data_IF_357993952259
#
_entry.id   IF_357993952259
#
_cell.length_a   1.000
_cell.length_b   1.000
_cell.length_c   1.000
_cell.angle_alpha   90.00
_cell.angle_beta   90.00
_cell.angle_gamma   90.00
#
_symmetry.space_group_name_H-M   'P 1'
#
loop_
_entity.id
_entity.type
_entity.pdbx_description
1 polymer ?
#
# COMPACT_ATOMS: atom_id res chain seq x y z
N UNK A 1 -8.09 12.54 -35.87
CA UNK A 1 -6.93 13.00 -36.47
C UNK A 1 -5.88 12.86 -35.42
N UNK A 2 -6.09 13.36 -34.26
CA UNK A 2 -5.02 13.56 -33.27
C UNK A 2 -3.84 12.18 -32.13
N UNK A 3 -4.77 11.34 -32.35
CA UNK A 3 -3.92 10.26 -31.86
C UNK A 3 -2.85 9.59 -32.40
N UNK A 4 -2.74 9.69 -33.72
CA UNK A 4 -1.73 8.81 -34.72
C UNK A 4 -0.60 9.22 -34.39
N UNK A 5 -0.62 11.60 -34.15
CA UNK A 5 0.62 11.59 -34.25
C UNK A 5 1.28 11.67 -32.83
N UNK A 6 0.77 11.00 -31.96
CA UNK A 6 1.35 10.94 -30.47
C UNK A 6 1.65 9.80 -30.39
N UNK A 7 1.53 8.67 -30.93
CA UNK A 7 1.59 7.22 -31.31
C UNK A 7 3.25 7.20 -31.85
N UNK A 8 3.34 8.04 -32.79
CA UNK A 8 3.94 7.75 -33.88
C UNK A 8 5.62 8.45 -32.82
N UNK A 9 5.36 10.09 -32.72
CA UNK A 9 6.30 10.46 -31.66
C UNK A 9 7.25 9.83 -30.77
N UNK A 10 6.18 8.70 -29.50
CA UNK A 10 6.76 8.52 -28.63
C UNK A 10 7.21 6.97 -28.96
N UNK A 11 7.14 6.42 -30.38
CA UNK A 11 7.84 5.38 -31.04
C UNK A 11 9.24 5.94 -31.28
N UNK A 12 9.17 6.98 -31.98
CA UNK A 12 10.46 7.73 -32.48
C UNK A 12 11.45 8.47 -31.53
N UNK A 13 11.07 8.51 -30.12
CA UNK A 13 11.73 8.81 -28.83
C UNK A 13 12.43 7.88 -28.33
N UNK A 14 11.30 6.81 -28.17
CA UNK A 14 12.15 5.00 -28.11
C UNK A 14 13.29 4.73 -29.03
N UNK A 15 12.88 4.92 -30.17
CA UNK A 15 14.05 4.50 -30.43
C UNK A 15 15.34 4.96 -30.81
N UNK A 16 14.98 6.45 -31.03
CA UNK A 16 15.76 7.61 -30.09
C UNK A 16 17.23 7.22 -28.93
N UNK A 17 16.71 6.58 -27.68
CA UNK A 17 16.72 6.36 -26.31
C UNK A 17 17.66 5.45 -26.51
N UNK A 18 16.54 3.92 -27.23
CA UNK A 18 17.76 2.86 -26.91
C UNK A 18 18.97 2.95 -27.99
N UNK A 19 19.15 3.69 -29.01
CA UNK A 19 20.20 3.86 -30.09
C UNK A 19 21.57 4.46 -28.96
N UNK A 20 21.16 5.42 -27.94
CA UNK A 20 22.03 6.00 -27.41
C UNK A 20 22.67 5.16 -25.56
N UNK A 21 21.85 4.26 -25.70
CA UNK A 21 22.06 3.47 -24.16
C UNK A 21 22.86 1.62 -24.88
N UNK A 22 23.52 1.91 -25.87
CA UNK A 22 24.17 0.60 -26.21
C UNK A 22 26.42 1.21 -26.47
N UNK A 23 26.19 2.22 -25.60
CA UNK A 23 27.33 2.37 -25.44
C UNK A 23 27.55 2.54 -23.91
N UNK A 24 26.88 1.96 -23.03
CA UNK A 24 27.02 1.85 -21.62
C UNK A 24 27.70 0.64 -20.66
N UNK A 25 28.72 0.14 -20.38
CA UNK A 25 28.62 -1.15 -19.68
C UNK A 25 28.03 -1.47 -18.35
N UNK A 26 27.32 -2.69 -18.52
CA UNK A 26 26.68 -2.64 -17.42
C UNK A 26 27.47 -3.45 -16.41
N UNK A 27 28.11 -2.50 -15.53
CA UNK A 27 27.91 -2.82 -14.26
C UNK A 27 27.01 -3.51 -13.49
N UNK A 28 27.02 -5.31 -12.65
CA UNK A 28 26.35 -5.78 -11.51
C UNK A 28 26.33 -5.61 -10.40
N UNK A 29 25.85 -4.61 -9.68
CA UNK A 29 26.18 -4.36 -8.54
C UNK A 29 24.95 -5.72 -8.13
N UNK A 30 25.61 -6.57 -6.93
CA UNK A 30 25.26 -7.58 -6.43
C UNK A 30 24.52 -7.09 -4.69
N UNK A 31 23.51 -6.36 -4.95
CA UNK A 31 22.77 -6.36 -3.21
C UNK A 31 22.65 -7.44 -2.31
N UNK A 32 23.60 -7.65 -1.49
CA UNK A 32 23.39 -8.86 -0.42
C UNK A 32 21.97 -8.50 0.56
N UNK A 33 21.34 -9.55 0.71
CA UNK A 33 20.09 -9.28 1.23
C UNK A 33 20.40 -9.76 2.78
N UNK A 34 20.62 -8.62 4.07
CA UNK A 34 20.39 -9.01 5.44
C UNK A 34 19.15 -9.19 5.71
N UNK A 35 19.15 -10.03 6.09
CA UNK A 35 17.44 -10.60 6.86
C UNK A 35 17.32 -9.93 8.07
N UNK A 36 15.99 -9.20 8.40
CA UNK A 36 15.59 -8.48 9.64
C UNK A 36 15.16 -9.64 10.40
N UNK A 37 15.53 -9.45 11.28
CA UNK A 37 15.78 -11.00 12.98
C UNK A 37 14.59 -9.80 13.53
N UNK A 38 13.47 -10.64 14.44
CA UNK A 38 12.26 -10.13 15.00
C UNK A 38 12.61 -9.54 16.16
N UNK A 39 11.94 -8.71 16.82
CA UNK A 39 11.48 -8.06 18.33
C UNK A 39 9.70 -8.25 18.40
N UNK A 40 9.78 -9.37 18.81
CA UNK A 40 8.72 -9.77 19.80
C UNK A 40 8.29 -8.83 21.28
N UNK A 41 7.46 -7.94 21.40
CA UNK A 41 7.37 -7.04 23.04
C UNK A 41 6.29 -7.63 23.55
N UNK A 42 6.71 -8.16 24.82
CA UNK A 42 6.18 -8.83 25.94
C UNK A 42 5.28 -7.78 26.59
N UNK A 43 4.14 -8.57 26.62
CA UNK A 43 2.73 -7.63 27.34
C UNK A 43 2.64 -8.06 28.29
N UNK A 44 3.69 -7.56 29.72
CA UNK A 44 3.23 -7.70 30.88
C UNK A 44 2.51 -6.66 31.75
N UNK A 45 1.51 -7.48 32.70
CA UNK A 45 1.20 -6.55 33.33
C UNK A 45 1.51 -6.00 34.68
N UNK A 46 0.65 -5.32 35.61
CA UNK A 46 1.38 -4.31 36.41
C UNK A 46 0.64 -4.48 37.75
N UNK A 47 1.65 -4.81 38.62
CA UNK A 47 2.03 -4.88 40.02
C UNK A 47 1.85 -5.54 41.07
N UNK A 48 2.34 -5.70 42.08
CA UNK A 48 1.70 -5.55 43.61
C UNK A 48 2.33 -4.93 44.28
N UNK A 49 1.59 -4.22 45.25
CA UNK A 49 1.57 -3.40 46.34
C UNK A 49 2.75 -3.39 47.23
N UNK A 50 2.96 -2.47 47.60
CA UNK A 50 4.26 -3.08 48.65
C UNK A 50 3.09 -1.70 50.05
N UNK A 51 3.53 -2.53 51.27
CA UNK A 51 3.10 -2.62 52.20
C UNK A 51 4.00 -1.98 53.37
N UNK A 52 4.24 -0.67 54.07
CA UNK A 52 4.56 -0.24 55.44
C UNK A 52 3.68 0.06 56.41
N UNK A 53 4.12 -0.68 57.46
CA UNK A 53 3.24 -0.33 58.53
C UNK A 53 3.79 0.38 59.34
N UNK A 54 2.86 1.86 60.37
CA UNK A 54 2.90 3.04 61.22
C UNK A 54 2.03 2.24 62.00
N UNK A 55 2.59 2.36 63.43
CA UNK A 55 1.71 1.85 64.41
C UNK A 55 1.99 3.63 64.87
N UNK A 56 0.93 3.98 65.60
CA UNK A 56 0.28 5.08 66.69
C UNK A 56 -1.15 4.50 67.16
N UNK A 57 -0.88 4.53 68.69
CA UNK A 57 -2.36 3.80 69.15
C UNK A 57 -2.98 5.54 69.59
N UNK A 58 -4.33 4.96 69.77
CA UNK A 58 -5.56 6.13 70.06
C UNK A 58 -5.23 6.39 71.45
N UNK A 59 -5.67 7.77 72.03
CA UNK A 59 -5.97 8.43 73.13
C UNK A 59 -7.02 8.96 73.42
N UNK A 60 -7.84 8.07 74.38
CA UNK A 60 -9.54 8.64 74.57
C UNK A 60 -9.17 9.25 76.02
N UNK A 61 -9.79 10.22 77.21
CA UNK A 61 -9.62 10.60 78.18
C UNK A 61 -11.45 10.46 78.26
N UNK A 62 -11.95 9.35 79.03
CA UNK A 62 -11.80 8.87 80.33
C UNK A 62 -12.67 9.41 81.24
N UNK A 63 -13.78 9.16 81.71
CA UNK A 63 -15.25 9.60 82.75
C UNK A 63 -14.57 9.37 83.91
N UNK A 64 -14.07 10.14 84.42
CA UNK A 64 -14.19 10.16 86.00
C UNK A 64 -15.37 11.46 87.17
N UNK A 65 -16.13 10.23 88.03
CA UNK A 65 -17.05 10.80 89.00
C UNK A 65 -16.20 10.96 90.11
N UNK A 66 -16.56 12.24 90.47
CA UNK A 66 -16.18 12.32 91.78
C UNK A 66 -17.57 12.97 92.98
N UNK A 67 -17.48 12.73 94.13
CA UNK A 67 -18.71 12.97 94.71
C UNK A 67 -18.62 14.10 96.32
N UNK A 68 -19.06 15.29 96.10
CA UNK A 68 -19.86 15.88 96.66
C UNK A 68 -18.72 16.81 97.84
N UNK A 69 -19.16 18.26 98.23
CA UNK A 69 -19.25 18.65 99.54
C UNK A 69 -19.82 20.52 99.58
N UNK A 70 -20.56 20.67 100.51
CA UNK A 70 -21.66 21.25 100.53
C UNK A 70 -21.03 23.07 100.67
N UNK A 71 -21.59 24.17 99.89
CA UNK A 71 -22.40 25.28 99.94
C UNK A 71 -20.87 26.41 100.61
N UNK A 72 -21.37 27.45 99.46
CA UNK A 72 -21.61 28.87 99.80
C UNK A 72 -22.47 29.47 98.57
N UNK A 73 -23.54 30.39 99.18
CA UNK A 73 -24.29 31.18 97.86
C UNK A 73 -23.41 32.30 97.38
N UNK A 74 -22.88 31.92 96.61
CA UNK A 74 -22.17 33.78 95.62
C UNK A 74 -23.38 33.96 94.68
N UNK A 75 -24.16 34.94 94.70
CA UNK A 75 -25.20 35.96 93.82
C UNK A 75 -24.06 35.91 92.57
N UNK A 76 -23.89 35.24 91.31
CA UNK A 76 -22.75 35.52 90.60
C UNK A 76 -23.65 37.33 89.90
N UNK A 77 -23.13 37.84 89.81
CA UNK A 77 -23.17 39.48 89.02
C UNK A 77 -23.62 38.93 87.84
N UNK A 78 -24.73 40.17 87.09
CA UNK A 78 -25.06 39.43 85.78
C UNK A 78 -23.84 40.05 84.68
N UNK A 79 -23.24 39.35 84.36
CA UNK A 79 -22.64 39.73 83.33
C UNK A 79 -23.28 39.62 81.49
N UNK A 80 -23.40 41.30 80.66
CA UNK A 80 -23.65 41.04 80.22
C UNK A 80 -23.22 40.43 78.86
N UNK A 81 -24.18 39.48 78.17
CA UNK A 81 -23.57 38.40 76.92
C UNK A 81 -23.62 39.52 75.77
N UNK A 82 -22.52 39.54 74.82
CA UNK A 82 -22.47 40.10 73.49
C UNK A 82 -23.10 39.68 73.07
N UNK A 83 -24.05 40.79 71.85
CA UNK A 83 -24.97 40.14 71.13
C UNK A 83 -24.27 39.38 69.72
N UNK A 84 -24.66 38.78 69.35
CA UNK A 84 -24.17 37.83 68.04
C UNK A 84 -23.91 38.57 67.26
N UNK A 85 -22.73 38.72 66.39
CA UNK A 85 -22.36 39.85 65.22
C UNK A 85 -23.00 38.72 64.02
N UNK A 86 -23.39 39.69 63.17
CA UNK A 86 -24.05 38.86 61.77
C UNK A 86 -22.52 38.10 61.13
N UNK A 87 -23.01 36.65 60.78
CA UNK A 87 -21.52 35.72 60.05
C UNK A 87 -21.93 36.62 58.66
N UNK A 88 -21.02 36.62 57.92
CA UNK A 88 -20.66 37.08 56.17
C UNK A 88 -21.22 35.90 55.58
N UNK A 89 -22.11 36.62 54.79
CA UNK A 89 -23.09 35.40 53.94
C UNK A 89 -22.05 34.70 52.33
N UNK A 90 -22.05 33.38 52.51
CA UNK A 90 -20.82 32.62 51.76
C UNK A 90 -21.10 33.31 50.26
N UNK A 91 -19.93 33.49 49.63
CA UNK A 91 -19.79 33.74 48.10
C UNK A 91 -20.21 32.81 47.76
N UNK A 92 -20.46 33.13 46.07
CA UNK A 92 -21.13 32.27 44.97
C UNK A 92 -19.74 31.63 44.26
N UNK A 93 -19.52 30.48 44.09
CA UNK A 93 -19.05 30.15 43.41
C UNK A 93 -18.69 29.97 41.91
N UNK A 94 -17.69 30.03 41.42
CA UNK A 94 -17.71 30.53 39.69
C UNK A 94 -18.04 29.37 39.17
N UNK A 95 -18.71 29.54 38.53
CA UNK A 95 -19.43 28.08 37.13
C UNK A 95 -18.14 27.79 36.25
N UNK A 96 -17.83 26.80 36.32
CA UNK A 96 -16.83 26.11 35.33
C UNK A 96 -16.85 26.30 34.28
N UNK A 97 -15.84 27.02 32.89
CA UNK A 97 -15.85 27.31 31.99
C UNK A 97 -16.36 26.08 31.07
N UNK A 98 -16.74 25.88 29.92
CA UNK A 98 -17.03 24.43 29.18
C UNK A 98 -15.66 24.42 28.06
N UNK A 99 -15.50 23.04 28.28
CA UNK A 99 -13.81 22.61 28.22
C UNK A 99 -14.49 22.53 26.01
N UNK A 100 -13.16 23.17 25.53
CA UNK A 100 -13.10 23.11 24.22
C UNK A 100 -13.47 21.90 23.64
N UNK A 101 -13.81 21.58 22.46
CA UNK A 101 -14.21 20.69 21.60
C UNK A 101 -13.11 20.35 20.76
N UNK A 102 -12.92 19.14 20.72
CA UNK A 102 -11.83 18.44 20.07
C UNK A 102 -11.65 18.83 18.64
N UNK A 103 -10.90 19.15 17.91
CA UNK A 103 -11.18 19.45 16.11
C UNK A 103 -10.86 18.43 15.60
N UNK A 104 -11.90 17.85 14.95
CA UNK A 104 -11.80 17.16 13.64
C UNK A 104 -10.33 16.74 12.80
N UNK A 105 -9.61 15.57 13.47
CA UNK A 105 -8.38 14.92 12.98
C UNK A 105 -9.07 15.05 11.10
N UNK A 106 -7.62 15.53 10.13
CA UNK A 106 -8.08 15.67 8.77
C UNK A 106 -7.64 14.33 8.46
N UNK A 107 -8.75 13.93 7.49
CA UNK A 107 -8.64 12.72 6.52
C UNK A 107 -7.03 12.35 6.48
N UNK A 108 -6.72 11.30 5.54
CA UNK A 108 -5.56 10.90 5.11
C UNK A 108 -5.53 11.81 3.93
N UNK A 109 -4.70 11.63 2.97
CA UNK A 109 -4.96 11.82 1.74
C UNK A 109 -4.97 10.70 0.51
N UNK A 110 -5.61 10.21 -0.23
CA UNK A 110 -5.17 9.18 -1.35
C UNK A 110 -3.28 9.08 -1.43
N UNK A 111 -2.95 8.09 -1.07
CA UNK A 111 -1.53 7.58 -1.87
C UNK A 111 -1.71 8.06 -3.34
N UNK A 112 -0.88 8.44 -3.91
CA UNK A 112 -0.36 8.51 -5.19
C UNK A 112 -0.32 7.26 -5.94
N UNK A 113 -1.08 6.73 -6.92
CA UNK A 113 -1.14 5.44 -7.63
C UNK A 113 0.51 5.81 -8.49
N UNK A 114 1.16 4.79 -7.83
CA UNK A 114 2.58 4.19 -8.76
C UNK A 114 2.54 3.73 -10.18
N UNK A 115 3.12 4.59 -10.76
CA UNK A 115 3.88 3.97 -12.35
C UNK A 115 4.45 3.27 -12.60
N UNK A 116 4.33 2.24 -13.46
CA UNK A 116 5.14 0.91 -13.04
C UNK A 116 5.29 0.81 -14.86
N UNK A 117 6.91 0.33 -14.24
CA UNK A 117 7.83 0.21 -16.15
C UNK A 117 8.17 -1.18 -15.34
N UNK A 118 7.90 -1.70 -16.89
CA UNK A 118 8.66 -3.90 -16.87
C UNK A 118 9.09 -3.74 -18.15
N UNK A 119 9.99 -4.71 -18.06
CA UNK A 119 10.85 -5.00 -19.36
C UNK A 119 10.59 -6.79 -19.17
N UNK A 120 10.72 -7.32 -20.14
CA UNK A 120 10.57 -8.70 -20.66
C UNK A 120 11.13 -9.71 -21.49
N UNK A 121 11.62 -10.31 -21.09
CA UNK A 121 12.02 -11.04 -22.87
C UNK A 121 11.15 -12.54 -22.51
N UNK A 122 10.71 -13.36 -23.60
CA UNK A 122 10.12 -14.77 -23.55
C UNK A 122 10.17 -15.31 -24.56
N UNK A 123 10.45 -16.83 -24.43
CA UNK A 123 10.13 -17.67 -25.19
C UNK A 123 8.78 -18.36 -25.60
N UNK A 124 8.63 -18.25 -26.99
CA UNK A 124 7.14 -18.29 -27.34
C UNK A 124 7.37 -19.84 -28.59
N UNK A 125 6.46 -20.72 -28.39
CA UNK A 125 6.01 -22.01 -29.18
C UNK A 125 4.67 -22.09 -29.49
N UNK A 126 4.35 -22.25 -30.74
CA UNK A 126 3.37 -22.06 -31.41
C UNK A 126 2.91 -22.61 -32.88
N UNK A 127 1.47 -23.54 -32.85
CA UNK A 127 1.29 -24.16 -33.91
C UNK A 127 -0.12 -23.19 -34.38
N UNK A 128 0.44 -22.99 -36.05
CA UNK A 128 -0.81 -22.33 -36.48
C UNK A 128 -1.11 -22.66 -37.60
N UNK A 129 -2.72 -23.03 -37.89
CA UNK A 129 -3.30 -23.56 -38.99
C UNK A 129 -3.69 -22.03 -40.14
N UNK A 130 -3.54 -22.32 -41.07
CA UNK A 130 -3.15 -21.59 -42.32
C UNK A 130 -4.07 -21.86 -43.57
N UNK A 131 -5.15 -20.33 -44.08
CA UNK A 131 -5.52 -21.22 -45.20
C UNK A 131 -4.72 -19.80 -45.86
N UNK A 132 -4.54 -20.46 -47.49
CA UNK A 132 -3.70 -19.59 -48.42
C UNK A 132 -1.69 -19.93 -48.14
N UNK A 133 -1.48 -20.83 -47.36
CA UNK A 133 -0.08 -21.08 -46.84
C UNK A 133 0.77 -21.46 -48.27
N UNK A 134 0.63 -22.06 -49.50
CA UNK A 134 1.21 -22.35 -50.56
C UNK A 134 2.01 -20.93 -51.38
N UNK A 135 2.72 -20.98 -51.90
CA UNK A 135 3.17 -19.64 -52.39
C UNK A 135 1.98 -19.00 -53.56
N UNK A 136 1.37 -20.09 -54.12
CA UNK A 136 0.51 -19.66 -55.06
C UNK A 136 -0.98 -18.73 -54.03
N UNK A 137 -1.45 -18.76 -52.79
CA UNK A 137 -2.20 -18.73 -52.24
C UNK A 137 -3.42 -19.70 -52.00
N UNK A 138 -3.40 -21.08 -52.65
CA UNK A 138 -4.33 -22.29 -52.70
C UNK A 138 -4.27 -23.16 -51.99
N UNK A 139 -3.76 -22.95 -51.13
CA UNK A 139 -3.38 -24.60 -49.70
C UNK A 139 -3.90 -24.05 -48.47
N UNK A 140 -3.87 -25.26 -47.53
CA UNK A 140 -4.02 -25.05 -46.46
C UNK A 140 -2.51 -25.88 -45.63
N UNK A 141 -2.23 -25.45 -44.84
CA UNK A 141 -0.79 -25.25 -44.13
C UNK A 141 -0.94 -25.66 -42.62
N UNK A 142 -0.51 -26.25 -41.72
CA UNK A 142 -0.11 -26.57 -40.37
C UNK A 142 1.45 -26.24 -40.06
N UNK A 143 1.42 -25.60 -39.47
CA UNK A 143 3.09 -24.93 -39.22
C UNK A 143 3.09 -24.89 -37.58
N UNK A 144 4.13 -25.49 -37.38
CA UNK A 144 5.11 -25.11 -35.98
C UNK A 144 6.35 -24.35 -36.16
N UNK A 145 6.04 -23.23 -35.32
CA UNK A 145 7.46 -22.22 -34.65
C UNK A 145 7.65 -21.69 -33.63
N UNK A 146 8.55 -21.63 -32.97
CA UNK A 146 9.30 -21.18 -32.04
C UNK A 146 10.04 -19.74 -32.53
N UNK A 147 9.53 -18.77 -31.21
CA UNK A 147 9.92 -17.53 -31.30
C UNK A 147 10.76 -16.70 -30.35
N UNK A 148 11.48 -15.94 -30.28
CA UNK A 148 12.01 -15.21 -28.79
C UNK A 148 11.12 -13.84 -28.94
N UNK A 149 10.92 -12.89 -27.82
CA UNK A 149 10.70 -11.66 -28.03
C UNK A 149 11.16 -10.67 -27.49
N UNK A 150 10.46 -9.61 -26.87
CA UNK A 150 10.96 -8.75 -25.89
C UNK A 150 10.04 -7.81 -25.64
N UNK A 151 9.43 -7.43 -24.34
CA UNK A 151 8.70 -6.47 -24.40
C UNK A 151 8.27 -5.94 -23.33
N UNK A 152 7.96 -4.40 -23.68
CA UNK A 152 8.14 -3.35 -21.99
C UNK A 152 6.49 -2.60 -21.85
N UNK A 153 5.94 -2.69 -20.74
CA UNK A 153 5.30 -2.18 -20.42
C UNK A 153 5.08 -0.93 -19.30
N UNK A 154 4.09 -0.02 -19.74
CA UNK A 154 4.29 1.08 -19.01
C UNK A 154 2.58 1.49 -18.67
N UNK A 155 2.74 1.69 -17.38
CA UNK A 155 1.42 1.87 -16.52
C UNK A 155 1.31 3.16 -16.05
N UNK A 156 0.44 3.78 -16.03
CA UNK A 156 0.38 5.21 -15.57
C UNK A 156 -1.43 5.29 -15.24
N UNK A 157 -1.74 6.13 -14.50
CA UNK A 157 -3.16 6.54 -13.84
C UNK A 157 -4.51 6.30 -14.65
N UNK A 158 -3.91 7.04 -16.39
CA UNK A 158 -4.97 6.66 -17.03
C UNK A 158 -4.83 5.47 -18.18
N UNK A 159 -3.73 4.91 -17.81
CA UNK A 159 -2.56 4.01 -19.47
C UNK A 159 -1.98 3.07 -19.21
N UNK A 160 -2.33 1.90 -19.90
CA UNK A 160 -1.51 0.99 -20.08
C UNK A 160 -0.72 0.59 -21.51
N UNK A 161 0.34 0.75 -21.77
CA UNK A 161 0.98 1.11 -23.28
C UNK A 161 1.75 -0.02 -22.91
N UNK A 162 1.20 -1.06 -23.62
CA UNK A 162 2.18 -2.62 -23.83
C UNK A 162 2.65 -2.41 -25.46
N UNK A 163 4.68 -2.71 -25.69
CA UNK A 163 5.14 -2.80 -27.37
C UNK A 163 6.18 -3.87 -26.97
N UNK A 164 5.43 -4.94 -28.41
CA UNK A 164 6.71 -6.28 -28.02
C UNK A 164 7.08 -5.91 -29.72
N UNK A 165 7.94 -7.26 -29.22
CA UNK A 165 8.83 -6.63 -30.85
C UNK A 165 9.80 -8.67 -30.11
N UNK A 166 9.49 -9.15 -31.64
CA UNK A 166 10.12 -10.33 -31.92
C UNK A 166 10.64 -10.92 -33.09
N UNK A 167 10.96 -12.45 -33.24
CA UNK A 167 11.62 -13.35 -34.27
C UNK A 167 10.95 -14.64 -34.04
N UNK A 168 10.31 -14.92 -35.00
CA UNK A 168 10.00 -16.17 -34.77
C UNK A 168 10.69 -16.88 -36.26
N UNK A 169 10.70 -18.30 -36.34
CA UNK A 169 10.78 -19.50 -37.03
C UNK A 169 9.78 -20.53 -37.33
N UNK A 170 9.40 -20.84 -38.64
CA UNK A 170 8.65 -21.94 -38.70
C UNK A 170 8.77 -22.67 -39.32
N UNK A 171 8.07 -24.10 -39.60
CA UNK A 171 8.44 -25.07 -40.46
C UNK A 171 7.00 -25.85 -40.20
N UNK A 172 6.58 -26.27 -41.88
CA UNK A 172 5.23 -26.61 -41.64
C UNK A 172 5.12 -27.54 -42.81
N UNK A 173 3.70 -28.30 -42.94
CA UNK A 173 3.23 -28.56 -44.06
C UNK A 173 2.07 -28.05 -44.55
N UNK A 174 2.46 -28.43 -45.71
CA UNK A 174 0.66 -27.59 -46.67
C UNK A 174 0.40 -28.49 -47.83
N UNK A 175 -0.99 -28.61 -47.79
CA UNK A 175 -1.77 -29.10 -49.02
C UNK A 175 -2.61 -28.15 -49.99
N UNK A 176 -2.29 -28.16 -51.12
CA UNK A 176 -2.89 -27.11 -52.02
C UNK A 176 -3.03 -27.65 -53.65
N UNK A 177 -3.83 -26.78 -54.69
CA UNK A 177 -3.70 -27.09 -55.53
C UNK A 177 -2.50 -27.27 -56.12
N UNK A 178 -2.77 -28.05 -57.36
CA UNK A 178 -1.49 -28.56 -58.52
C UNK A 178 -1.24 -26.95 -59.14
N UNK A 179 0.20 -26.92 -59.57
CA UNK A 179 0.48 -25.59 -59.97
C UNK A 179 -0.32 -25.27 -60.91
N UNK A 180 -0.74 -25.83 -62.08
CA UNK A 180 -1.43 -26.11 -63.33
C UNK A 180 -2.62 -26.29 -62.99
N UNK A 181 -3.26 -26.29 -61.87
CA UNK A 181 -4.69 -26.09 -61.13
C UNK A 181 -5.36 -27.62 -61.34
N UNK A 182 -4.77 -28.31 -61.49
CA UNK A 182 -4.53 -29.80 -61.75
C UNK A 182 -4.56 -30.77 -60.49
N UNK A 183 -5.27 -31.13 -59.82
CA UNK A 183 -4.63 -31.96 -58.79
C UNK A 183 -4.26 -31.55 -57.41
N UNK A 184 -3.52 -32.34 -56.80
CA UNK A 184 -2.93 -32.40 -55.17
C UNK A 184 -1.88 -31.87 -55.07
N UNK A 185 -0.91 -31.09 -54.65
CA UNK A 185 0.31 -30.66 -54.37
C UNK A 185 0.08 -30.89 -53.09
N UNK A 186 1.20 -31.62 -52.26
CA UNK A 186 1.93 -31.79 -51.03
C UNK A 186 3.33 -31.44 -50.98
N UNK A 187 3.39 -29.98 -49.96
CA UNK A 187 4.87 -29.09 -49.56
C UNK A 187 5.04 -29.27 -48.08
N UNK A 188 6.30 -28.88 -48.16
CA UNK A 188 7.13 -28.27 -46.80
C UNK A 188 7.05 -26.96 -47.35
N UNK A 189 6.74 -25.86 -46.22
CA UNK A 189 7.23 -24.66 -46.10
C UNK A 189 8.21 -24.18 -44.17
N UNK A 190 8.97 -23.51 -44.93
CA UNK A 190 10.17 -23.27 -44.11
C UNK A 190 10.15 -21.55 -43.39
N UNK A 191 9.82 -20.95 -42.58
CA UNK A 191 9.55 -19.48 -42.42
C UNK A 191 10.72 -18.65 -41.85
N UNK A 192 11.03 -17.66 -41.30
CA UNK A 192 11.88 -16.62 -40.15
C UNK A 192 10.75 -15.01 -40.41
N UNK A 193 9.91 -15.02 -39.58
CA UNK A 193 9.37 -13.84 -39.59
C UNK A 193 9.60 -13.02 -38.07
N UNK A 194 9.90 -11.40 -38.41
CA UNK A 194 9.67 -10.91 -37.43
C UNK A 194 8.56 -10.21 -37.35
N UNK A 195 7.95 -9.95 -36.09
CA UNK A 195 6.70 -9.52 -35.48
C UNK A 195 6.98 -8.09 -34.58
N UNK A 196 6.47 -7.10 -34.87
CA UNK A 196 6.48 -5.93 -34.12
C UNK A 196 4.69 -5.67 -33.41
N UNK A 197 4.38 -5.48 -32.24
CA UNK A 197 3.20 -5.13 -31.55
C UNK A 197 2.96 -4.38 -30.83
N UNK A 198 2.10 -3.85 -30.26
CA UNK A 198 1.93 -2.51 -29.15
C UNK A 198 0.15 -2.70 -29.19
N UNK A 199 0.17 -2.14 -28.13
CA UNK A 199 -1.51 -1.56 -27.67
C UNK A 199 -1.29 -0.67 -26.71
N UNK A 200 -2.63 0.09 -26.36
CA UNK A 200 -2.78 1.03 -25.22
C UNK A 200 -3.89 0.98 -24.71
N UNK A 201 -4.35 0.19 -23.73
CA UNK A 201 -5.70 0.33 -22.98
C UNK A 201 -5.55 1.67 -21.95
N UNK A 202 -7.21 2.19 -22.25
CA UNK A 202 -6.98 3.45 -21.20
C UNK A 202 -8.24 2.55 -20.39
N UNK A 203 -7.80 3.10 -18.82
CA UNK A 203 -8.46 2.94 -17.46
C UNK A 203 -9.24 3.89 -16.91
#
# INVERSE_FOLDING_TARGET
MLKASLISRIIIALLITLELAQGAPIGIAQGRMERRDGQHKDYGVPEPYDGSVYHGKPSYPDEGYDLGEPGYDTYPKPTYRPKPTPHPKPQPTPTPKPKPTPTPTPTPEPKPKRKSFKFGFGLNIGANIGIGGKKDGNGVGLDVGAGIGAGVQIETDKQKIDVNAGVKANVGVEVGSGKDGKGLDVGVNTGVGAEIGGSVEEK
#
